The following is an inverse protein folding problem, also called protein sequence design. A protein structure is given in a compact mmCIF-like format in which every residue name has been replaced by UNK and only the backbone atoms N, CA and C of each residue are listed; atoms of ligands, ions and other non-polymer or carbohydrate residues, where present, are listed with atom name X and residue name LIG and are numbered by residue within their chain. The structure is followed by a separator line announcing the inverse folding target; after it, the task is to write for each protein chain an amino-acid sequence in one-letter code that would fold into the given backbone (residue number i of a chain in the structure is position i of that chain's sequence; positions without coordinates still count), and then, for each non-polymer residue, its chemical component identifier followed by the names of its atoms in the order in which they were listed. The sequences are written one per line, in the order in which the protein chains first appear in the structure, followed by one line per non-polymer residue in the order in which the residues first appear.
data_IF_480857968509
#
_entry.id   IF_480857968509
#
_cell.length_a   1.000
_cell.length_b   1.000
_cell.length_c   1.000
_cell.angle_alpha   90.00
_cell.angle_beta   90.00
_cell.angle_gamma   90.00
#
_symmetry.space_group_name_H-M   'P 1'
#
loop_
_entity.id
_entity.type
_entity.pdbx_description
1 polymer ?
#
# COMPACT_ATOMS: atom_id res chain seq x y z
N UNK A 1 2.37 29.11 -20.45
CA UNK A 1 1.57 29.06 -21.76
C UNK A 1 0.17 28.42 -21.07
N UNK A 2 0.66 27.21 -20.36
CA UNK A 2 -0.43 26.29 -19.86
C UNK A 2 -1.79 27.03 -19.34
N UNK A 3 -1.82 28.21 -18.80
CA UNK A 3 -2.98 28.59 -18.34
C UNK A 3 -4.22 29.26 -19.28
N UNK A 4 -3.96 29.34 -20.81
CA UNK A 4 -4.73 29.54 -21.86
C UNK A 4 -5.51 28.20 -22.54
N UNK A 5 -4.92 27.27 -22.46
CA UNK A 5 -4.94 25.88 -22.44
C UNK A 5 -6.51 25.29 -21.28
N UNK A 6 -5.95 25.74 -19.85
CA UNK A 6 -7.12 25.44 -19.19
C UNK A 6 -8.23 25.67 -19.77
N UNK A 7 -8.52 27.62 -19.67
CA UNK A 7 -9.61 28.36 -20.19
C UNK A 7 -9.77 28.03 -21.26
N UNK A 8 -9.39 27.33 -22.35
CA UNK A 8 -10.07 26.97 -23.61
C UNK A 8 -10.68 25.85 -23.11
N UNK A 9 -10.18 24.50 -22.41
CA UNK A 9 -11.02 23.51 -21.91
C UNK A 9 -12.41 24.05 -21.16
N UNK A 10 -12.20 25.00 -20.36
CA UNK A 10 -13.48 25.56 -19.81
C UNK A 10 -14.32 25.88 -20.84
N UNK A 11 -13.81 27.04 -21.91
CA UNK A 11 -14.60 27.16 -22.11
C UNK A 11 -15.74 25.81 -23.39
N UNK A 12 -14.83 24.71 -23.84
CA UNK A 12 -15.32 24.16 -24.52
C UNK A 12 -16.29 22.86 -23.45
N UNK A 13 -16.11 22.99 -22.62
CA UNK A 13 -17.16 22.32 -21.62
C UNK A 13 -17.90 22.97 -21.31
N UNK A 14 -17.89 24.38 -21.32
CA UNK A 14 -19.34 25.41 -21.21
C UNK A 14 -19.95 24.85 -22.73
N UNK A 15 -19.47 24.98 -23.75
CA UNK A 15 -20.45 24.85 -25.49
C UNK A 15 -21.10 23.54 -25.57
N UNK A 16 -20.42 22.79 -25.14
CA UNK A 16 -20.64 21.31 -24.92
C UNK A 16 -22.02 21.14 -24.13
N UNK A 17 -22.09 21.44 -22.66
CA UNK A 17 -23.08 21.80 -22.00
C UNK A 17 -24.34 22.41 -22.37
N UNK A 18 -24.24 23.94 -23.28
CA UNK A 18 -24.78 24.34 -23.83
C UNK A 18 -25.50 23.63 -24.85
N UNK A 19 -24.76 22.83 -25.78
CA UNK A 19 -25.27 22.20 -26.71
C UNK A 19 -26.42 20.95 -26.35
N UNK A 20 -25.66 20.46 -25.21
CA UNK A 20 -26.52 19.43 -24.81
C UNK A 20 -27.69 20.10 -24.02
N UNK A 21 -28.38 20.90 -23.46
CA UNK A 21 -29.24 21.13 -22.94
C UNK A 21 -29.95 22.10 -23.95
N UNK A 22 -29.75 22.60 -25.28
CA UNK A 22 -30.61 22.79 -26.00
C UNK A 22 -30.87 21.51 -27.42
N UNK A 23 -30.26 20.49 -27.62
CA UNK A 23 -30.50 18.94 -27.95
C UNK A 23 -31.49 18.42 -26.92
N UNK A 24 -31.91 18.70 -25.43
CA UNK A 24 -32.83 18.30 -24.80
C UNK A 24 -34.42 18.91 -25.00
N UNK A 25 -33.83 20.57 -25.28
CA UNK A 25 -35.18 20.89 -25.34
C UNK A 25 -35.74 21.15 -26.87
N UNK A 26 -35.03 20.28 -27.68
CA UNK A 26 -35.48 19.67 -28.93
C UNK A 26 -36.53 18.40 -28.79
N UNK A 27 -35.53 17.79 -27.87
CA UNK A 27 -36.35 16.62 -27.56
C UNK A 27 -37.93 16.97 -26.88
N UNK A 28 -38.00 17.63 -26.68
CA UNK A 28 -38.99 17.79 -25.34
C UNK A 28 -40.35 18.53 -25.93
N UNK A 29 -40.44 18.71 -27.32
CA UNK A 29 -41.50 19.06 -28.49
C UNK A 29 -41.62 17.80 -29.81
N UNK A 30 -41.06 16.73 -29.07
CA UNK A 30 -41.35 15.57 -29.68
C UNK A 30 -42.76 14.48 -29.20
N UNK A 31 -43.61 13.82 -29.76
CA UNK A 31 -44.24 13.57 -29.22
C UNK A 31 -43.91 12.17 -27.94
N UNK A 32 -44.68 12.00 -27.09
CA UNK A 32 -44.26 11.16 -26.07
C UNK A 32 -43.79 9.74 -26.08
N UNK A 33 -44.54 9.12 -27.55
CA UNK A 33 -44.28 8.15 -28.37
C UNK A 33 -42.78 7.80 -29.03
N UNK A 34 -42.24 9.03 -29.06
CA UNK A 34 -40.95 8.96 -29.67
C UNK A 34 -39.35 9.77 -29.36
N UNK A 35 -39.56 9.53 -27.81
CA UNK A 35 -38.12 9.69 -26.64
C UNK A 35 -38.16 8.90 -26.51
N UNK A 36 -36.94 8.05 -27.01
CA UNK A 36 -36.57 6.71 -26.71
C UNK A 36 -35.64 6.95 -25.34
N UNK A 37 -36.27 5.49 -24.28
CA UNK A 37 -35.89 5.93 -22.84
C UNK A 37 -34.02 6.10 -23.02
N UNK A 38 -33.48 5.04 -24.01
CA UNK A 38 -32.33 5.47 -24.20
C UNK A 38 -31.41 6.76 -24.85
N UNK A 39 -32.62 8.17 -25.14
CA UNK A 39 -32.12 8.89 -25.66
C UNK A 39 -32.13 9.53 -24.48
N UNK A 40 -32.76 9.68 -23.18
CA UNK A 40 -32.27 10.56 -22.36
C UNK A 40 -31.34 9.60 -21.10
N UNK A 41 -30.87 8.61 -21.62
CA UNK A 41 -30.14 7.66 -20.57
C UNK A 41 -28.30 8.51 -21.04
N UNK A 42 -28.30 8.46 -22.51
CA UNK A 42 -27.47 9.13 -23.55
C UNK A 42 -27.09 10.36 -22.98
N UNK A 43 -28.22 11.03 -22.68
CA UNK A 43 -27.66 12.30 -21.98
C UNK A 43 -27.13 13.04 -20.82
N UNK A 44 -28.24 12.02 -20.05
CA UNK A 44 -27.45 12.00 -18.38
C UNK A 44 -26.05 11.78 -18.73
N UNK A 45 -25.68 10.57 -18.83
CA UNK A 45 -24.36 10.16 -19.10
C UNK A 45 -23.48 11.10 -19.40
N UNK A 46 -23.59 12.08 -20.75
CA UNK A 46 -22.73 12.65 -21.34
C UNK A 46 -22.68 14.04 -20.34
N UNK A 47 -23.95 14.28 -19.33
CA UNK A 47 -23.83 15.33 -18.43
C UNK A 47 -23.04 14.85 -17.42
N UNK A 48 -23.17 13.57 -16.84
CA UNK A 48 -22.29 13.01 -15.91
C UNK A 48 -20.64 13.67 -15.95
N UNK A 49 -20.40 12.60 -17.27
CA UNK A 49 -18.78 13.21 -17.56
C UNK A 49 -18.38 14.09 -18.30
N UNK A 50 -19.34 15.14 -18.73
CA UNK A 50 -19.00 16.49 -18.72
C UNK A 50 -18.65 17.40 -17.25
N UNK A 51 -19.45 16.94 -15.98
CA UNK A 51 -18.98 17.10 -14.94
C UNK A 51 -18.25 16.68 -14.39
N UNK A 52 -17.69 15.20 -14.73
CA UNK A 52 -16.55 14.56 -14.39
C UNK A 52 -15.11 15.54 -14.51
N UNK A 53 -15.28 15.54 -15.58
CA UNK A 53 -14.22 16.68 -16.94
C UNK A 53 -13.71 18.15 -16.16
N UNK A 54 -15.23 18.42 -15.82
CA UNK A 54 -14.97 19.97 -14.73
C UNK A 54 -14.14 20.07 -13.70
N UNK A 55 -14.61 18.91 -12.86
CA UNK A 55 -14.33 18.83 -11.73
C UNK A 55 -12.47 18.58 -11.77
N UNK A 56 -12.14 17.77 -12.56
CA UNK A 56 -10.82 17.41 -12.75
C UNK A 56 -9.90 19.11 -13.05
N UNK A 57 -10.54 19.41 -14.23
CA UNK A 57 -9.99 20.68 -14.24
C UNK A 57 -9.65 21.98 -13.27
N UNK A 58 -10.81 21.67 -12.87
CA UNK A 58 -10.85 22.42 -10.85
C UNK A 58 -9.56 21.73 -10.49
N UNK A 59 -9.51 20.90 -9.73
CA UNK A 59 -8.87 20.31 -8.83
C UNK A 59 -6.84 20.31 -9.84
N UNK A 60 -6.63 20.34 -11.13
CA UNK A 60 -5.88 20.53 -11.68
C UNK A 60 -4.93 22.21 -11.41
N UNK A 61 -6.41 22.93 -11.28
CA UNK A 61 -6.00 24.28 -10.94
C UNK A 61 -5.17 24.42 -9.76
N UNK A 62 -6.37 23.88 -8.82
CA UNK A 62 -6.21 23.88 -7.49
C UNK A 62 -4.38 23.82 -7.14
N UNK A 63 -4.39 22.45 -7.95
CA UNK A 63 -3.24 21.70 -7.69
C UNK A 63 -2.00 22.25 -8.04
N UNK A 64 -2.23 23.10 -9.23
CA UNK A 64 -1.12 24.31 -9.47
C UNK A 64 -0.71 25.45 -9.24
N UNK A 65 -2.01 26.11 -8.79
CA UNK A 65 -1.88 27.23 -7.37
C UNK A 65 -1.59 26.75 -6.45
N UNK A 66 -1.28 25.12 -5.51
CA UNK A 66 -0.83 25.14 -4.41
C UNK A 66 0.79 25.16 -4.93
N UNK A 67 1.22 24.38 -5.79
CA UNK A 67 2.67 23.95 -6.49
C UNK A 67 3.07 25.75 -6.29
N UNK A 68 2.65 26.58 -6.95
CA UNK A 68 3.27 28.01 -7.23
C UNK A 68 3.44 28.45 -5.83
N UNK A 69 1.98 28.44 -4.92
CA UNK A 69 2.20 29.14 -3.58
C UNK A 69 3.46 28.75 -2.44
N UNK A 70 3.45 27.20 -2.53
CA UNK A 70 4.44 25.97 -1.99
C UNK A 70 5.79 26.90 -2.33
N UNK A 71 6.19 27.03 -3.69
CA UNK A 71 7.60 27.65 -4.42
C UNK A 71 7.57 28.82 -4.20
N UNK A 72 6.55 29.73 -3.86
CA UNK A 72 7.17 31.38 -3.80
C UNK A 72 7.41 31.31 -1.94
N UNK A 73 6.60 30.33 -1.16
CA UNK A 73 6.71 30.23 0.12
C UNK A 73 8.12 29.42 0.51
N UNK A 74 8.78 28.99 0.33
CA UNK A 74 9.77 27.78 -0.09
C UNK A 74 10.14 27.93 1.55
N UNK A 75 11.25 29.49 1.22
CA UNK A 75 11.79 30.08 2.47
C UNK A 75 10.96 29.92 3.94
N UNK A 76 10.15 30.38 3.93
CA UNK A 76 9.61 30.66 4.76
C UNK A 76 9.19 29.54 5.30
N UNK A 77 8.49 28.63 4.37
CA UNK A 77 8.12 26.94 5.34
C UNK A 77 9.67 26.57 5.77
N UNK A 78 10.61 26.35 5.32
CA UNK A 78 11.62 26.15 5.93
C UNK A 78 12.39 26.63 6.73
N UNK A 79 11.80 28.04 7.15
CA UNK A 79 12.34 28.63 8.54
C UNK A 79 11.35 27.93 9.79
N UNK A 80 9.94 28.14 9.14
CA UNK A 80 9.13 27.55 10.18
C UNK A 80 9.54 25.79 10.47
N UNK A 81 10.26 25.03 9.36
CA UNK A 81 10.22 23.91 9.78
C UNK A 81 11.35 23.89 10.51
N UNK A 82 12.11 24.69 10.41
CA UNK A 82 13.72 24.47 10.74
C UNK A 82 13.15 24.91 12.84
N UNK A 83 12.46 25.64 12.84
CA UNK A 83 11.83 25.96 14.52
C UNK A 83 11.15 24.96 14.88
N UNK A 84 10.47 24.71 14.21
CA UNK A 84 9.71 23.01 14.71
C UNK A 84 10.08 22.17 15.20
N UNK A 85 11.83 21.24 14.39
CA UNK A 85 12.44 20.75 14.46
C UNK A 85 13.80 21.24 16.03
N UNK A 86 13.63 22.81 16.19
CA UNK A 86 14.35 23.08 16.90
C UNK A 86 13.15 22.68 18.39
N UNK A 87 12.43 23.09 18.20
CA UNK A 87 10.95 22.88 19.40
C UNK A 87 11.46 21.33 19.72
N UNK A 88 11.32 20.30 18.96
CA UNK A 88 10.98 19.26 19.10
C UNK A 88 12.14 18.67 19.39
N UNK A 89 13.82 19.25 19.02
CA UNK A 89 15.13 18.70 19.89
C UNK A 89 15.20 19.40 21.39
N UNK A 90 14.35 20.64 21.48
CA UNK A 90 14.33 20.86 22.69
C UNK A 90 13.61 20.41 23.63
N UNK A 91 12.59 19.95 23.37
CA UNK A 91 11.63 19.02 24.52
C UNK A 91 12.32 17.75 24.53
N UNK A 92 12.59 16.88 23.56
CA UNK A 92 13.40 15.40 24.04
C UNK A 92 14.54 15.59 24.84
N UNK A 93 15.80 17.02 24.89
CA UNK A 93 16.47 17.05 25.94
C UNK A 93 16.16 17.55 26.74
N UNK A 94 14.63 18.04 26.92
CA UNK A 94 14.42 18.08 28.45
C UNK A 94 13.63 17.02 29.12
N UNK A 95 13.16 16.20 28.28
CA UNK A 95 12.66 14.75 28.49
C UNK A 95 14.06 13.84 29.33
N UNK A 96 14.96 14.20 28.41
CA UNK A 96 16.27 13.36 28.84
C UNK A 96 17.15 13.96 30.14
N UNK A 97 17.00 15.51 30.10
CA UNK A 97 18.00 16.22 31.42
C UNK A 97 16.96 15.69 32.62
N UNK A 98 15.15 15.40 32.61
CA UNK A 98 14.27 14.73 33.76
C UNK A 98 14.86 13.35 34.00
N UNK A 99 15.57 12.96 33.57
CA UNK A 99 15.96 11.38 34.00
C UNK A 99 17.20 11.11 34.17
N UNK A 100 18.02 12.20 33.42
CA UNK A 100 19.57 12.06 33.58
C UNK A 100 20.32 13.27 33.66
N UNK A 101 20.70 14.11 34.92
CA UNK A 101 21.26 15.35 34.94
C UNK A 101 22.16 15.37 34.08
N UNK A 102 22.95 14.42 33.75
CA UNK A 102 24.02 14.91 33.10
C UNK A 102 23.95 14.67 31.38
N UNK A 103 22.69 14.78 30.87
CA UNK A 103 22.12 14.92 29.57
C UNK A 103 22.72 15.61 28.96
N UNK A 104 23.48 15.45 27.71
CA UNK A 104 24.04 16.45 27.02
C UNK A 104 22.93 16.97 25.73
N UNK A 105 22.66 18.34 25.73
CA UNK A 105 21.79 18.49 24.66
C UNK A 105 22.58 17.60 23.00
N UNK A 106 21.98 17.21 22.54
CA UNK A 106 22.40 16.45 21.05
C UNK A 106 22.80 17.96 19.81
N UNK A 107 23.40 18.04 19.33
CA UNK A 107 24.30 19.30 18.57
C UNK A 107 23.39 18.57 17.13
N UNK A 108 22.98 19.74 16.69
CA UNK A 108 22.43 19.82 14.91
C UNK A 108 23.01 18.93 14.83
N UNK A 109 22.48 18.04 13.85
CA UNK A 109 23.28 16.79 12.71
C UNK A 109 22.68 18.15 11.74
N UNK A 110 24.44 18.28 11.09
CA UNK A 110 24.51 18.94 10.00
C UNK A 110 23.84 17.84 8.68
N UNK A 111 22.64 18.45 8.46
CA UNK A 111 22.01 17.54 7.80
C UNK A 111 23.04 17.05 6.29
N UNK A 112 23.33 15.97 5.96
CA UNK A 112 24.19 16.44 4.47
C UNK A 112 23.04 16.13 3.70
N UNK A 113 22.92 17.10 2.55
CA UNK A 113 21.92 17.86 1.48
C UNK A 113 22.13 16.24 0.70
N UNK A 114 22.82 15.27 0.74
CA UNK A 114 22.97 14.11 0.07
C UNK A 114 21.49 12.80 0.72
N UNK A 115 21.26 13.05 2.07
CA UNK A 115 20.80 12.03 2.53
C UNK A 115 19.14 11.97 3.18
N UNK A 116 18.77 13.53 2.44
CA UNK A 116 17.62 13.91 2.62
C UNK A 116 16.86 13.87 1.68
N UNK A 117 17.03 13.38 1.05
CA UNK A 117 16.62 12.94 -0.50
C UNK A 117 16.11 11.64 -1.01
N UNK A 118 17.12 11.38 0.30
CA UNK A 118 16.32 9.52 0.44
C UNK A 118 15.77 9.49 0.93
N UNK A 119 14.98 10.12 1.86
CA UNK A 119 13.87 10.19 3.17
C UNK A 119 13.05 10.75 2.49
N UNK A 120 12.72 11.71 2.55
CA UNK A 120 11.67 12.40 1.50
C UNK A 120 10.95 12.19 0.52
N UNK A 121 9.97 11.16 0.34
CA UNK A 121 9.39 9.97 -0.34
C UNK A 121 9.45 10.76 -1.56
N UNK A 122 10.02 10.02 -2.85
CA UNK A 122 10.09 10.60 -4.60
C UNK A 122 8.68 11.02 -4.62
N UNK A 123 7.81 10.74 -4.05
CA UNK A 123 5.97 11.05 -3.98
C UNK A 123 5.86 12.48 -4.44
N UNK A 124 6.75 13.28 -3.72
CA UNK A 124 6.39 14.60 -4.03
C UNK A 124 6.15 15.18 -6.05
N UNK A 125 7.37 15.05 -6.39
CA UNK A 125 7.43 15.26 -7.67
C UNK A 125 6.47 14.52 -8.78
N UNK A 126 6.81 13.71 -8.10
CA UNK A 126 5.63 12.43 -9.02
C UNK A 126 4.22 12.22 -8.94
N UNK A 127 3.73 13.33 -7.23
CA UNK A 127 2.48 13.76 -7.45
C UNK A 127 2.17 15.12 -8.03
N UNK A 128 3.42 16.12 -7.77
CA UNK A 128 3.37 17.02 -8.87
C UNK A 128 2.73 16.73 -9.99
N UNK A 129 3.76 16.20 -10.93
CA UNK A 129 3.88 15.99 -12.17
C UNK A 129 2.60 15.29 -12.87
N UNK A 130 2.00 14.44 -12.00
CA UNK A 130 0.85 13.63 -11.52
C UNK A 130 -0.39 14.98 -11.88
N UNK A 131 -0.12 15.81 -10.67
CA UNK A 131 -1.23 16.83 -11.09
C UNK A 131 -1.21 17.60 -12.36
N UNK A 132 -0.07 17.95 -13.08
CA UNK A 132 0.28 18.37 -13.91
C UNK A 132 0.29 17.69 -15.44
N UNK A 133 0.28 16.76 -15.42
CA UNK A 133 0.30 15.84 -17.01
C UNK A 133 -1.34 15.50 -17.67
N UNK A 134 -1.32 15.70 -18.68
CA UNK A 134 -2.57 15.49 -19.72
C UNK A 134 -3.03 14.61 -19.41
N UNK A 135 -4.63 14.50 -19.15
CA UNK A 135 -5.16 13.02 -19.39
C UNK A 135 -5.29 12.53 -20.67
N UNK A 136 -4.78 11.39 -20.67
CA UNK A 136 -5.28 10.13 -22.06
C UNK A 136 -5.95 9.43 -21.33
N UNK A 137 -7.07 9.88 -21.97
CA UNK A 137 -8.52 8.83 -21.65
C UNK A 137 -8.34 7.42 -21.84
N UNK A 138 -8.34 6.63 -20.74
CA UNK A 138 -7.99 4.67 -20.65
C UNK A 138 -9.33 4.70 -21.84
N UNK A 139 -8.55 4.72 -23.08
CA UNK A 139 -9.72 3.41 -24.08
C UNK A 139 -9.98 2.59 -23.67
N UNK A 140 -11.33 2.26 -22.98
CA UNK A 140 -12.29 1.10 -22.47
C UNK A 140 -12.46 0.61 -24.03
N UNK A 141 -10.63 -0.95 -23.64
CA UNK A 141 -11.22 -2.08 -24.38
C UNK A 141 -12.40 -2.48 -24.16
N UNK A 142 -13.23 -2.59 -25.32
CA UNK A 142 -14.62 -3.31 -25.34
C UNK A 142 -15.20 -3.03 -26.53
N UNK A 143 -14.94 -4.24 -27.70
CA UNK A 143 -15.70 -4.35 -28.86
C UNK A 143 -14.77 -3.41 -30.24
N UNK A 144 -14.14 -4.90 -30.24
CA UNK A 144 -13.40 -5.36 -31.76
C UNK A 144 -14.64 -5.39 -32.77
N UNK A 145 -15.31 -4.59 -33.33
CA UNK A 145 -15.83 -5.04 -34.76
C UNK A 145 -15.81 -3.92 -35.79
N UNK A 146 -15.00 -4.58 -36.94
CA UNK A 146 -14.99 -3.61 -37.99
C UNK A 146 -16.76 -3.36 -38.79
N UNK A 147 -16.24 -2.15 -38.97
CA UNK A 147 -17.52 -2.05 -40.38
C UNK A 147 -16.33 -0.75 -40.97
N UNK A 148 -15.74 -0.75 -41.93
CA UNK A 148 -15.59 0.10 -42.74
C UNK A 148 -16.39 1.52 -43.88
N UNK A 149 -16.68 2.50 -43.38
CA UNK A 149 -17.23 3.39 -44.46
C UNK A 149 -16.54 4.54 -44.46
N UNK A 150 -16.32 5.00 -45.28
CA UNK A 150 -15.95 6.72 -45.80
C UNK A 150 -17.41 7.04 -45.61
N UNK A 151 -17.39 7.89 -44.87
CA UNK A 151 -18.56 9.37 -45.26
C UNK A 151 -17.18 10.76 -45.21
N UNK A 152 -17.89 11.13 -45.92
CA UNK A 152 -17.20 12.50 -46.09
C UNK A 152 -17.33 13.71 -45.48
N UNK A 153 -17.04 14.76 -44.89
CA UNK A 153 -17.02 15.97 -43.84
C UNK A 153 -16.37 16.52 -42.81
N UNK A 154 -15.36 16.57 -43.41
CA UNK A 154 -15.11 18.40 -42.55
C UNK A 154 -13.72 19.00 -42.57
N UNK A 155 -13.68 19.78 -43.09
CA UNK A 155 -12.89 21.11 -43.57
C UNK A 155 -11.14 20.58 -42.88
N UNK A 156 -9.86 20.99 -43.44
CA UNK A 156 -8.77 20.76 -43.01
C UNK A 156 -8.08 22.39 -41.85
N UNK A 157 -8.32 22.10 -40.87
CA UNK A 157 -7.51 23.88 -40.45
C UNK A 157 -6.05 22.64 -40.02
N UNK A 158 -5.17 23.58 -41.26
CA UNK A 158 -3.56 22.94 -41.23
C UNK A 158 -3.22 24.01 -39.86
N UNK A 159 -3.46 23.10 -39.02
CA UNK A 159 -2.33 23.20 -37.81
C UNK A 159 -0.85 23.20 -38.69
N UNK A 160 -0.06 24.10 -38.38
CA UNK A 160 1.18 24.02 -38.71
C UNK A 160 1.84 22.92 -38.67
N UNK A 161 2.16 22.48 -39.85
CA UNK A 161 3.11 21.29 -39.82
C UNK A 161 4.68 21.11 -38.78
N UNK A 162 4.55 22.38 -38.85
CA UNK A 162 6.16 22.38 -37.85
C UNK A 162 5.97 22.28 -36.27
N UNK A 163 4.86 22.83 -35.80
CA UNK A 163 4.49 22.63 -34.37
C UNK A 163 4.06 20.94 -34.07
N UNK A 164 3.13 20.23 -34.72
CA UNK A 164 3.76 18.98 -35.13
C UNK A 164 4.76 18.17 -35.17
N UNK A 165 5.66 19.10 -36.22
CA UNK A 165 6.61 18.26 -35.95
C UNK A 165 7.33 18.31 -34.60
N UNK A 166 7.36 19.26 -34.07
CA UNK A 166 8.27 19.72 -32.82
C UNK A 166 7.94 18.70 -31.70
N UNK A 167 6.82 17.81 -31.62
CA UNK A 167 6.42 16.92 -31.35
C UNK A 167 7.14 15.86 -31.40
N UNK A 168 7.96 15.82 -31.81
CA UNK A 168 8.29 14.28 -31.44
C UNK A 168 8.57 13.69 -30.69
N UNK A 169 7.34 13.41 -29.85
CA UNK A 169 7.42 12.89 -28.27
C UNK A 169 8.61 11.23 -28.52
N UNK A 170 9.99 11.24 -27.82
CA UNK A 170 10.75 10.32 -27.73
C UNK A 170 9.98 9.24 -27.39
N UNK A 171 9.62 8.25 -28.63
CA UNK A 171 9.09 6.94 -28.33
C UNK A 171 10.19 6.21 -27.43
N UNK A 172 10.10 5.45 -26.60
CA UNK A 172 10.75 4.01 -25.97
C UNK A 172 9.69 2.91 -25.87
N UNK A 173 11.03 2.11 -26.67
CA UNK A 173 10.54 0.73 -26.71
C UNK A 173 10.27 -0.55 -25.47
N UNK A 174 9.29 -0.69 -25.48
CA UNK A 174 8.59 -2.03 -24.23
C UNK A 174 9.89 -3.09 -24.68
N UNK A 175 10.25 -3.72 -23.35
CA UNK A 175 11.14 -4.69 -23.30
C UNK A 175 10.50 -6.00 -23.84
N UNK A 176 9.03 -5.97 -23.10
CA UNK A 176 8.59 -7.17 -23.34
C UNK A 176 7.72 -7.48 -24.87
N UNK A 177 6.98 -6.32 -25.08
CA UNK A 177 6.40 -6.42 -26.47
C UNK A 177 6.54 -5.61 -27.70
N UNK A 178 7.69 -5.20 -27.41
CA UNK A 178 8.30 -4.56 -28.48
C UNK A 178 7.70 -3.28 -28.72
N UNK A 179 6.53 -2.61 -28.76
CA UNK A 179 6.07 -1.67 -29.03
C UNK A 179 6.45 -0.86 -28.56
N UNK A 180 6.24 0.28 -29.72
CA UNK A 180 6.92 1.67 -29.43
C UNK A 180 5.94 2.86 -28.35
N UNK A 181 5.97 3.18 -27.58
CA UNK A 181 4.98 4.13 -26.63
C UNK A 181 6.42 5.11 -25.93
N UNK A 182 5.09 6.67 -26.08
CA UNK A 182 5.86 7.63 -25.19
C UNK A 182 6.28 7.05 -23.79
N UNK A 183 7.60 8.11 -23.62
CA UNK A 183 7.64 8.03 -22.05
C UNK A 183 7.29 7.91 -20.86
N UNK A 184 5.54 8.64 -20.63
CA UNK A 184 4.81 8.70 -19.48
C UNK A 184 4.06 7.64 -19.64
N UNK A 185 4.00 6.52 -20.52
CA UNK A 185 3.20 5.63 -20.91
C UNK A 185 4.04 4.27 -20.71
N UNK A 186 5.42 4.34 -19.83
CA UNK A 186 6.45 3.00 -19.98
C UNK A 186 6.92 3.46 -18.22
N UNK A 187 6.87 2.09 -17.36
CA UNK A 187 7.41 2.16 -16.37
C UNK A 187 9.08 1.77 -16.34
N UNK A 188 10.03 2.55 -15.66
CA UNK A 188 11.42 2.26 -15.59
C UNK A 188 11.98 1.04 -14.70
N UNK A 189 12.44 -0.08 -14.91
CA UNK A 189 13.18 -0.86 -14.16
C UNK A 189 14.57 -0.96 -13.62
N UNK A 190 14.68 -0.99 -12.54
CA UNK A 190 16.31 -0.75 -12.15
C UNK A 190 17.55 -0.63 -12.82
N UNK A 191 17.46 -1.75 -13.97
CA UNK A 191 18.07 -2.11 -14.97
C UNK A 191 17.83 -1.39 -15.97
N UNK A 192 17.25 -0.26 -16.43
CA UNK A 192 16.95 0.90 -17.38
C UNK A 192 16.10 -0.01 -18.62
N UNK A 193 15.63 -0.82 -18.43
CA UNK A 193 14.49 -1.56 -19.13
C UNK A 193 13.49 -1.06 -19.13
N UNK A 194 12.40 -0.88 -19.82
CA UNK A 194 11.20 -0.02 -19.77
C UNK A 194 10.02 -0.65 -19.81
N UNK A 195 8.86 -1.19 -19.48
CA UNK A 195 7.77 -1.82 -19.67
C UNK A 195 6.29 -0.75 -19.62
N UNK A 196 5.18 -1.58 -20.73
CA UNK A 196 4.29 -0.77 -20.96
C UNK A 196 3.50 -1.69 -19.58
N UNK A 197 2.48 -0.92 -19.14
CA UNK A 197 1.46 -1.29 -18.08
C UNK A 197 1.19 -2.64 -18.45
N UNK A 198 0.75 -2.99 -19.92
CA UNK A 198 0.24 -4.63 -19.42
C UNK A 198 1.01 -5.34 -19.42
N UNK A 199 2.47 -5.41 -19.81
CA UNK A 199 3.50 -6.26 -19.48
C UNK A 199 4.01 -6.20 -18.27
N UNK A 200 3.96 -5.03 -17.59
CA UNK A 200 4.56 -5.11 -16.18
C UNK A 200 3.35 -5.12 -15.18
N UNK A 201 2.03 -5.32 -15.47
CA UNK A 201 1.52 -6.14 -14.62
C UNK A 201 0.94 -7.77 -15.14
N UNK A 202 1.50 -7.88 -16.01
CA UNK A 202 1.42 -9.62 -16.18
C UNK A 202 2.26 -10.19 -15.68
N UNK A 203 3.66 -9.35 -15.68
CA UNK A 203 5.11 -9.72 -15.11
C UNK A 203 4.90 -9.83 -13.31
N UNK A 204 4.00 -9.19 -12.76
CA UNK A 204 3.84 -9.18 -11.77
C UNK A 204 3.00 -10.33 -11.20
N UNK A 205 1.31 -10.30 -11.80
CA UNK A 205 1.13 -11.50 -11.77
C UNK A 205 1.30 -12.88 -11.90
N UNK A 206 2.61 -13.24 -13.11
CA UNK A 206 3.09 -14.38 -13.34
C UNK A 206 4.18 -14.87 -12.22
N UNK A 207 4.52 -13.71 -11.32
CA UNK A 207 5.56 -13.94 -10.09
C UNK A 207 4.52 -14.10 -9.00
N UNK A 208 3.38 -13.27 -9.00
CA UNK A 208 2.35 -14.24 -7.50
C UNK A 208 1.86 -15.42 -7.90
N UNK A 209 1.91 -16.17 -9.42
CA UNK A 209 1.33 -17.40 -9.76
C UNK A 209 2.92 -19.30 -9.33
N UNK A 210 3.67 -17.89 -9.89
CA UNK A 210 4.66 -19.18 -9.81
C UNK A 210 6.12 -18.59 -8.54
N UNK A 211 6.61 -19.32 -7.99
CA UNK A 211 7.27 -18.90 -6.63
C UNK A 211 8.90 -18.64 -7.49
N UNK A 212 9.10 -19.92 -8.45
CA UNK A 212 9.85 -19.90 -9.10
C UNK A 212 10.42 -18.38 -9.86
N UNK A 213 9.07 -17.81 -10.05
CA UNK A 213 9.28 -15.99 -11.14
C UNK A 213 9.12 -15.12 -9.84
N UNK A 214 9.28 -15.21 -8.36
CA UNK A 214 8.93 -14.68 -7.97
C UNK A 214 10.69 -14.24 -6.91
N UNK A 215 10.84 -12.68 -6.28
CA UNK A 215 10.36 -12.13 -6.74
C UNK A 215 10.22 -11.66 -8.48
N UNK A 216 9.52 -10.92 -9.23
CA UNK A 216 9.62 -10.05 -10.18
C UNK A 216 10.80 -9.53 -10.57
N UNK A 217 11.59 -9.90 -11.53
CA UNK A 217 13.16 -9.09 -11.74
C UNK A 217 12.80 -9.11 -13.45
N UNK A 218 13.70 -7.84 -13.60
CA UNK A 218 13.94 -7.76 -14.99
C UNK A 218 15.89 -7.65 -14.91
N UNK A 219 16.27 -8.88 -15.87
CA UNK A 219 17.30 -9.19 -16.12
C UNK A 219 17.87 -9.78 -14.82
N UNK A 220 18.69 -9.11 -13.57
CA UNK A 220 19.31 -9.45 -12.39
C UNK A 220 18.37 -9.00 -11.23
N UNK A 221 18.20 -7.72 -11.79
CA UNK A 221 17.14 -7.07 -10.78
C UNK A 221 15.91 -6.69 -10.59
N UNK A 222 15.68 -7.29 -9.07
CA UNK A 222 14.36 -6.93 -8.40
C UNK A 222 13.41 -5.59 -8.76
N UNK A 223 12.46 -5.97 -9.69
CA UNK A 223 11.59 -4.63 -9.99
C UNK A 223 10.72 -4.47 -8.67
N UNK A 224 10.76 -3.45 -8.34
CA UNK A 224 9.96 -2.44 -6.90
C UNK A 224 9.05 -3.03 -6.71
N UNK A 225 8.01 -3.31 -6.16
CA UNK A 225 6.31 -3.29 -5.89
C UNK A 225 6.00 -2.61 -5.09
N UNK A 226 6.03 -1.29 -4.60
CA UNK A 226 5.17 -0.33 -4.33
C UNK A 226 4.59 0.65 -4.37
N UNK A 227 3.78 1.08 -3.00
CA UNK A 227 2.57 1.63 -3.36
C UNK A 227 3.07 3.19 -3.96
N UNK A 228 2.55 3.72 -5.10
CA UNK A 228 2.40 4.97 -5.80
C UNK A 228 2.59 4.29 -7.13
N UNK A 229 3.25 3.49 -8.08
CA UNK A 229 3.39 3.61 -9.20
C UNK A 229 2.09 3.35 -10.08
N UNK A 230 2.10 4.16 -11.16
CA UNK A 230 0.89 4.43 -12.15
C UNK A 230 0.60 3.51 -12.73
N UNK A 231 0.89 2.36 -12.88
CA UNK A 231 0.43 1.05 -13.62
C UNK A 231 0.04 0.16 -12.73
N UNK A 232 0.41 0.24 -11.31
CA UNK A 232 0.05 -1.23 -10.25
C UNK A 232 -0.85 -0.70 -9.21
N UNK A 233 -2.12 -1.12 -9.46
CA UNK A 233 -3.32 -0.83 -8.70
C UNK A 233 -3.22 -1.02 -6.96
N UNK A 234 -3.44 -0.51 -6.19
CA UNK A 234 -3.24 -0.88 -4.97
C UNK A 234 -3.98 -2.13 -4.20
N UNK A 235 -4.60 -3.06 -5.47
CA UNK A 235 -5.56 -4.20 -5.25
C UNK A 235 -4.35 -5.31 -5.21
N UNK A 236 -3.21 -4.97 -6.23
CA UNK A 236 -2.41 -5.59 -6.83
C UNK A 236 -1.04 -5.91 -5.81
N UNK A 237 -0.57 -4.41 -5.39
CA UNK A 237 0.52 -4.60 -4.34
C UNK A 237 -0.18 -4.79 -2.90
N UNK A 238 -1.05 -5.19 -2.72
CA UNK A 238 -1.93 -5.98 -1.22
C UNK A 238 -1.49 -7.21 -1.44
N UNK A 239 -1.83 -7.88 -2.75
CA UNK A 239 -1.91 -9.47 -3.44
C UNK A 239 -0.16 -9.58 -3.26
N UNK A 240 0.70 -8.86 -3.80
CA UNK A 240 2.04 -8.94 -3.96
C UNK A 240 2.79 -8.99 -2.43
N UNK A 241 2.28 -8.16 -1.45
CA UNK A 241 2.79 -7.85 -0.41
C UNK A 241 2.13 -9.66 0.87
N UNK A 242 0.95 -9.86 0.65
CA UNK A 242 0.60 -11.07 1.03
C UNK A 242 1.38 -12.44 0.40
N UNK A 243 1.45 -12.53 -1.14
CA UNK A 243 2.39 -13.68 -1.58
C UNK A 243 3.81 -13.34 -0.96
N UNK A 244 4.42 -12.20 -0.53
CA UNK A 244 5.59 -11.81 -0.33
C UNK A 244 5.70 -12.59 0.93
N UNK A 245 5.12 -12.45 2.06
CA UNK A 245 5.12 -12.96 3.31
C UNK A 245 5.01 -14.36 3.10
N UNK A 246 3.86 -15.00 2.29
CA UNK A 246 3.70 -16.64 2.28
C UNK A 246 5.03 -17.29 2.09
N UNK A 247 5.57 -16.83 0.92
CA UNK A 247 6.64 -17.13 -0.22
C UNK A 247 8.02 -16.90 0.89
N UNK A 248 7.95 -15.89 1.70
CA UNK A 248 9.77 -15.86 2.74
C UNK A 248 9.47 -16.51 4.10
N UNK A 249 8.14 -16.75 3.94
CA UNK A 249 7.95 -17.80 5.58
C UNK A 249 8.29 -19.68 5.18
N UNK A 250 8.74 -19.74 6.24
CA UNK A 250 9.56 -21.47 5.91
C UNK A 250 8.38 -21.94 6.61
N UNK A 251 8.42 -23.00 6.76
CA UNK A 251 7.53 -24.14 7.00
C UNK A 251 5.70 -23.44 7.15
N UNK A 252 5.48 -23.06 5.47
CA UNK A 252 3.98 -22.12 5.30
C UNK A 252 3.04 -23.32 6.27
N UNK A 253 2.17 -22.55 6.77
CA UNK A 253 0.95 -23.46 7.38
C UNK A 253 -0.33 -22.45 6.61
N UNK A 254 -1.09 -23.82 6.17
CA UNK A 254 -2.59 -23.51 5.12
C UNK A 254 -3.83 -23.67 5.95
N UNK A 255 -4.74 -23.37 5.53
CA UNK A 255 -6.01 -23.75 6.20
C UNK A 255 -6.24 -24.77 6.22
N UNK A 256 -6.52 -25.79 7.34
CA UNK A 256 -6.71 -27.34 6.80
C UNK A 256 -8.05 -27.65 5.67
N UNK A 257 -8.80 -26.65 5.77
CA UNK A 257 -10.23 -26.50 5.56
C UNK A 257 -9.81 -26.97 3.63
N UNK A 258 -10.43 -27.96 2.74
CA UNK A 258 -9.94 -27.43 1.53
C UNK A 258 -10.99 -26.88 0.80
N UNK A 259 -12.21 -26.24 1.02
CA UNK A 259 -12.80 -25.58 0.53
C UNK A 259 -11.80 -23.32 0.74
N UNK A 260 -10.93 -23.84 1.90
CA UNK A 260 -10.15 -21.99 2.13
C UNK A 260 -8.94 -22.24 1.81
N UNK A 261 -7.89 -23.56 2.19
CA UNK A 261 -6.70 -23.03 1.70
C UNK A 261 -5.59 -22.12 1.49
N UNK A 262 -5.98 -21.00 3.01
CA UNK A 262 -5.62 -19.84 2.81
C UNK A 262 -4.21 -20.07 3.34
N UNK A 263 -3.59 -19.41 2.80
CA UNK A 263 -2.19 -19.26 3.79
C UNK A 263 -2.67 -18.73 5.44
N UNK A 264 -2.12 -18.80 6.30
CA UNK A 264 -2.38 -18.66 7.41
C UNK A 264 -0.90 -17.71 8.12
N UNK A 265 -0.36 -16.12 8.32
CA UNK A 265 0.65 -16.08 8.36
C UNK A 265 1.22 -16.08 9.90
N UNK A 266 2.65 -16.05 10.49
CA UNK A 266 2.97 -16.21 11.40
C UNK A 266 2.17 -15.45 12.63
N UNK A 267 1.83 -13.93 12.35
CA UNK A 267 0.88 -13.53 13.52
C UNK A 267 -0.19 -14.30 13.86
N UNK A 268 -0.61 -15.44 13.06
CA UNK A 268 -1.66 -15.62 13.79
C UNK A 268 -1.77 -17.18 14.35
N UNK A 269 -0.49 -17.61 14.32
CA UNK A 269 0.19 -18.94 14.81
C UNK A 269 0.03 -18.56 16.44
N UNK A 270 -0.37 -19.28 17.37
CA UNK A 270 -0.26 -19.56 19.16
C UNK A 270 0.10 -20.47 18.83
N UNK A 271 1.64 -21.27 19.42
CA UNK A 271 1.65 -22.04 19.57
C UNK A 271 2.01 -23.16 18.29
N UNK A 272 1.18 -24.43 18.20
CA UNK A 272 1.36 -25.49 17.35
C UNK A 272 0.02 -25.20 16.36
N UNK A 273 -0.50 -24.23 16.87
CA UNK A 273 -1.70 -23.78 16.67
C UNK A 273 -2.32 -22.11 15.64
N UNK A 274 -2.53 -22.46 14.25
CA UNK A 274 -2.72 -21.36 13.35
C UNK A 274 -3.89 -21.63 13.00
N UNK A 275 -4.69 -20.04 13.49
CA UNK A 275 -6.28 -19.68 13.19
C UNK A 275 -6.18 -19.23 11.67
N UNK A 276 -6.90 -19.53 10.86
CA UNK A 276 -7.14 -19.29 9.43
C UNK A 276 -7.87 -17.90 9.75
N UNK A 277 -7.41 -16.36 9.15
CA UNK A 277 -7.69 -15.14 9.16
C UNK A 277 -8.91 -15.27 8.40
N UNK A 278 -9.29 -16.05 7.40
CA UNK A 278 -10.86 -15.80 6.68
C UNK A 278 -12.07 -16.23 6.99
N UNK A 279 -12.07 -17.50 7.73
CA UNK A 279 -12.51 -19.17 8.02
C UNK A 279 -12.78 -19.36 9.29
N UNK A 280 -11.34 -18.38 10.61
CA UNK A 280 -11.11 -18.66 12.01
C UNK A 280 -11.47 -20.67 11.96
N UNK A 281 -11.33 -21.14 11.17
CA UNK A 281 -11.05 -22.70 11.44
C UNK A 281 -8.93 -22.74 11.89
N UNK A 282 -9.44 -23.37 12.96
CA UNK A 282 -7.43 -23.67 13.63
C UNK A 282 -7.06 -24.86 13.08
N UNK A 283 -5.79 -24.47 12.58
CA UNK A 283 -5.05 -25.69 11.62
C UNK A 283 -3.59 -25.69 12.80
N UNK A 284 -3.23 -27.16 12.60
CA UNK A 284 -2.11 -27.45 13.67
C UNK A 284 -0.97 -27.16 12.88
N UNK A 285 -0.28 -27.10 13.38
CA UNK A 285 1.20 -26.14 12.58
C UNK A 285 2.01 -27.46 12.26
N UNK A 286 2.12 -28.62 12.49
CA UNK A 286 2.74 -29.32 12.77
C UNK A 286 2.36 -30.43 11.64
N UNK A 287 1.39 -31.63 12.29
CA UNK A 287 0.61 -31.99 10.63
C UNK A 287 -0.20 -31.29 9.49
N UNK A 288 0.06 -29.89 9.84
CA UNK A 288 -1.21 -29.13 8.84
C UNK A 288 -2.28 -29.37 8.75
N UNK A 289 -3.36 -30.42 9.91
CA UNK A 289 -4.33 -30.70 9.33
C UNK A 289 -5.37 -30.07 10.92
N UNK A 290 -6.73 -30.31 11.03
CA UNK A 290 -7.41 -29.68 11.92
C UNK A 290 -7.01 -29.97 13.45
N UNK A 291 -7.04 -28.73 14.18
CA UNK A 291 -6.22 -28.67 15.45
C UNK A 291 -6.95 -30.38 16.65
N UNK A 292 -5.98 -30.94 16.90
CA UNK A 292 -6.74 -31.78 17.97
C UNK A 292 -5.95 -31.79 19.54
N UNK A 293 -6.94 -32.44 20.14
CA UNK A 293 -6.27 -32.56 21.11
C UNK A 293 -5.27 -33.52 21.64
N UNK A 294 -3.99 -32.62 22.52
CA UNK A 294 -3.04 -33.72 22.77
C UNK A 294 -1.82 -33.46 21.86
N UNK A 295 -1.00 -34.53 22.43
CA UNK A 295 0.58 -34.48 21.24
C UNK A 295 0.12 -34.63 20.11
N UNK A 296 0.53 -34.09 19.47
CA UNK A 296 0.64 -34.07 17.56
C UNK A 296 1.37 -35.37 17.62
N UNK A 297 0.72 -36.61 16.91
CA UNK A 297 0.94 -37.68 15.76
C UNK A 297 2.37 -37.81 14.88
N UNK A 298 2.48 -36.02 14.65
CA UNK A 298 4.12 -36.22 13.89
C UNK A 298 5.04 -34.93 14.57
N UNK A 299 4.48 -35.03 16.19
CA UNK A 299 5.56 -34.23 16.57
C UNK A 299 6.21 -35.52 16.90
N UNK A 300 7.40 -36.15 16.53
CA UNK A 300 8.43 -37.07 16.74
C UNK A 300 9.11 -36.77 18.20
N UNK A 301 9.33 -36.10 18.38
CA UNK A 301 10.20 -35.88 19.70
C UNK A 301 9.09 -35.84 20.68
N UNK A 302 7.55 -35.24 20.92
CA UNK A 302 7.42 -35.40 22.14
C UNK A 302 6.66 -36.67 22.21
N UNK A 303 6.70 -37.65 20.97
CA UNK A 303 6.12 -38.84 21.17
C UNK A 303 7.54 -39.63 21.53
N UNK A 304 8.72 -39.67 21.24
CA UNK A 304 9.52 -40.22 21.79
C UNK A 304 9.71 -39.73 23.57
N UNK A 305 9.82 -38.52 23.20
CA UNK A 305 9.73 -37.92 25.22
C UNK A 305 8.42 -38.73 25.81
N UNK A 306 7.37 -39.20 25.42
CA UNK A 306 5.99 -39.83 26.19
C UNK A 306 6.46 -41.65 25.79
N UNK A 307 7.26 -42.12 24.85
CA UNK A 307 7.91 -43.08 25.39
C UNK A 307 8.44 -43.54 26.37
N UNK A 308 9.90 -42.30 26.21
CA UNK A 308 10.89 -42.82 27.10
C UNK A 308 10.04 -42.46 28.87
N UNK A 309 9.20 -41.68 29.22
CA UNK A 309 7.92 -41.17 30.04
C UNK A 309 7.47 -42.79 30.40
N UNK A 310 7.08 -43.08 29.78
CA UNK A 310 6.42 -44.71 29.89
C UNK A 310 7.00 -45.51 30.31
N UNK A 311 8.71 -45.81 29.45
CA UNK A 311 9.27 -46.84 29.94
C UNK A 311 10.10 -46.31 31.42
N UNK A 312 10.41 -45.58 31.45
CA UNK A 312 10.80 -45.00 32.91
C UNK A 312 9.79 -44.81 34.05
N UNK A 313 8.19 -44.81 33.84
CA UNK A 313 7.34 -45.08 34.67
C UNK A 313 7.03 -43.46 35.17
N UNK A 314 7.21 -42.72 34.40
CA UNK A 314 7.06 -41.00 34.56
C UNK A 314 5.95 -40.89 34.30
N UNK A 315 4.96 -39.74 35.15
CA UNK A 315 2.96 -39.53 34.89
C UNK A 315 2.92 -38.53 34.24
N UNK A 316 2.24 -38.13 33.53
CA UNK A 316 1.12 -36.68 32.99
C UNK A 316 1.00 -35.89 34.08
N UNK A 317 0.81 -34.73 34.45
CA UNK A 317 0.19 -33.95 35.44
C UNK A 317 -1.33 -34.07 34.36
N UNK A 318 -2.54 -34.00 35.55
CA UNK A 318 -3.84 -34.12 34.52
C UNK A 318 -4.13 -33.08 34.63
N UNK A 319 -3.66 -31.73 34.76
CA UNK A 319 -3.98 -30.30 34.50
C UNK A 319 -3.43 -29.34 33.35
N UNK A 320 -2.19 -30.08 33.18
CA UNK A 320 -1.02 -29.37 32.28
C UNK A 320 -0.59 -30.17 31.50
N UNK A 321 -0.60 -31.43 31.73
CA UNK A 321 -0.11 -32.42 30.45
C UNK A 321 1.43 -32.78 30.62
N UNK A 322 2.15 -31.63 31.61
CA UNK A 322 3.79 -32.45 31.70
C UNK A 322 4.11 -33.50 32.50
N UNK A 323 5.10 -34.02 31.60
CA UNK A 323 5.71 -35.28 32.09
C UNK A 323 6.35 -35.01 33.64
N UNK A 324 6.27 -36.12 34.57
CA UNK A 324 6.91 -35.94 35.96
C UNK A 324 6.91 -37.22 36.63
N UNK A 325 8.59 -37.06 36.65
CA UNK A 325 8.91 -38.17 37.28
C UNK A 325 9.01 -38.08 38.96
N UNK A 326 8.49 -39.67 39.50
CA UNK A 326 8.26 -39.98 41.07
C UNK A 326 9.16 -40.12 41.38
N UNK A 327 10.17 -39.52 41.97
CA UNK A 327 11.59 -40.25 42.90
C UNK A 327 11.59 -40.48 43.48
N UNK A 328 10.84 -40.24 44.91
CA UNK A 328 10.65 -40.97 46.38
C UNK A 328 8.83 -40.21 46.89
N UNK A 329 7.98 -40.99 47.23
CA UNK A 329 7.38 -40.85 48.44
C UNK A 329 5.56 -41.16 48.04
N UNK A 330 4.67 -40.73 48.94
CA UNK A 330 3.41 -40.87 48.64
C UNK A 330 2.64 -40.96 47.63
N UNK A 331 1.80 -40.96 47.26
CA UNK A 331 0.99 -41.32 45.36
C UNK A 331 -0.21 -40.07 45.56
N UNK A 332 0.25 -38.91 46.54
CA UNK A 332 -0.77 -37.90 46.39
C UNK A 332 -0.04 -36.66 45.59
N UNK A 333 0.01 -36.35 44.69
CA UNK A 333 0.04 -35.16 43.81
C UNK A 333 -0.96 -34.34 43.96
N UNK A 334 -1.04 -33.30 45.06
CA UNK A 334 -1.73 -32.34 45.28
C UNK A 334 -1.31 -31.19 44.18
N UNK A 335 -2.78 -30.49 43.90
CA UNK A 335 -3.05 -29.65 42.72
C UNK A 335 -2.08 -28.24 43.55
N UNK A 336 -0.74 -28.01 43.55
CA UNK A 336 -0.38 -26.35 44.08
C UNK A 336 -0.69 -25.51 42.67
N UNK A 337 -1.17 -24.84 43.06
CA UNK A 337 -1.84 -24.00 42.43
C UNK A 337 -0.41 -22.75 42.02
N UNK A 338 0.67 -22.70 41.41
CA UNK A 338 1.47 -21.81 40.78
C UNK A 338 1.34 -20.48 41.48
N UNK A 339 1.01 -19.69 42.53
CA UNK A 339 0.75 -18.46 42.65
C UNK A 339 2.19 -17.50 41.80
N UNK A 340 1.66 -16.80 41.07
CA UNK A 340 2.66 -16.01 40.58
C UNK A 340 3.69 -15.17 41.63
N UNK A 341 5.18 -15.34 41.45
CA UNK A 341 6.46 -14.72 42.34
C UNK A 341 5.68 -13.26 41.94
N UNK A 342 4.90 -12.71 43.53
CA UNK A 342 4.90 -11.73 44.07
C UNK A 342 6.33 -10.74 44.59
N UNK A 343 6.68 -10.16 43.86
CA UNK A 343 7.84 -9.04 43.61
C UNK A 343 8.03 -8.33 44.83
N UNK A 344 8.32 -8.65 45.78
CA UNK A 344 7.94 -7.95 47.03
C UNK A 344 8.21 -6.10 46.87
N UNK A 345 7.35 -5.28 47.14
CA UNK A 345 7.77 -3.67 46.91
C UNK A 345 9.01 -3.22 47.70
N UNK A 346 9.95 -2.43 46.70
CA UNK A 346 11.23 -1.93 47.07
C UNK A 346 10.88 -1.02 48.56
N UNK A 347 11.69 -1.19 49.75
CA UNK A 347 11.84 -0.49 50.90
C UNK A 347 12.27 1.34 50.46
N UNK A 348 10.63 1.68 50.98
CA UNK A 348 10.58 3.60 51.10
C UNK A 348 11.64 3.83 51.42
N UNK A 349 12.60 4.56 50.66
CA UNK A 349 14.22 5.46 51.03
C UNK A 349 13.47 6.23 51.26
N UNK A 350 13.42 6.72 52.85
CA UNK A 350 12.97 8.11 53.56
C UNK A 350 13.84 9.09 52.86
N UNK A 351 12.90 10.05 52.31
CA UNK A 351 13.13 11.59 51.81
C UNK A 351 13.87 12.45 53.07
N UNK A 352 14.84 13.28 53.12
CA UNK A 352 14.82 14.06 54.34
C UNK A 352 14.09 15.25 54.22
N UNK A 353 13.61 15.52 55.05
CA UNK A 353 12.88 16.68 55.60
C UNK A 353 13.29 18.49 54.96
N UNK A 354 12.55 19.10 54.10
CA UNK A 354 13.41 20.37 54.03
C UNK A 354 13.52 21.03 55.70
N UNK A 355 14.50 21.76 55.24
CA UNK A 355 14.71 22.91 56.66
C UNK A 355 15.59 24.32 55.94
N UNK A 356 14.97 25.46 56.57
CA UNK A 356 13.74 26.70 56.37
C UNK A 356 14.55 28.13 55.46
N UNK A 357 13.26 28.39 55.16
CA UNK A 357 13.13 29.88 54.53
C UNK A 357 14.41 30.88 55.19
N UNK A 358 15.22 31.39 54.09
CA UNK A 358 15.74 32.32 54.76
C UNK A 358 15.68 33.73 53.72
N UNK A 359 14.40 34.89 54.16
CA UNK A 359 14.48 35.88 53.56
C UNK A 359 15.72 36.53 53.12
N UNK A 360 15.50 37.23 51.81
CA UNK A 360 15.87 38.75 51.49
C UNK A 360 15.65 38.91 50.15
#
# INVERSE_FOLDING_TARGET
MDNDDDESLKLAIQLQREDLELWQARQGKRRIDDISQDSELVAAACREELGRIECQLSDRALGRSISTTVQENAAEIAAITADEQEAARDREWALRLSRDPEARRTPPQEVNNQQQRDEQPVLHEEIIERSTAPYIAPRSSDFAHRNDYNDHGELPLDESSAWAASRRQQTIQCVSCFDELPEPALSQAPCSHHYCQECLITLVQNALRDEGLFPPRCCTQTIPIEDGNRFLTPELVGQYRAKKLEFETPNRTYCHDPTCGVFVPPDFIEADTGTCPSCNKKTCVLCKDKTHAGVCPEDTASQELLRLAQAEGWQRCSSCDRVMDLMHGCNHISKSILKKPTIPPEPNILSPNPSPTLSY
#
